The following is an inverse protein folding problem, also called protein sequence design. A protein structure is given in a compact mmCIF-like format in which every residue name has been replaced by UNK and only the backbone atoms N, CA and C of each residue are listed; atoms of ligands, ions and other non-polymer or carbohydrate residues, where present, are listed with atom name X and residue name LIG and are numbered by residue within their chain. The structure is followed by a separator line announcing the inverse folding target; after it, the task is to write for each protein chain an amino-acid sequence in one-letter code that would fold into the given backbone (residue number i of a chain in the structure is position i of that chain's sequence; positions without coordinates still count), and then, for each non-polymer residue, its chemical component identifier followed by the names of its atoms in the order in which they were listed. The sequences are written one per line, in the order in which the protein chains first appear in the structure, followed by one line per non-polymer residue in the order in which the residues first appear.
data_IF_320500788975
#
_entry.id   IF_320500788975
#
_cell.length_a   1.000
_cell.length_b   1.000
_cell.length_c   1.000
_cell.angle_alpha   90.00
_cell.angle_beta   90.00
_cell.angle_gamma   90.00
#
_symmetry.space_group_name_H-M   'P 1'
#
loop_
_entity.id
_entity.type
_entity.pdbx_description
1 polymer ?
#
# COMPACT_ATOMS: atom_id res chain seq x y z
N UNK A 1 10.32 23.02 18.28
CA UNK A 1 11.01 22.30 17.61
C UNK A 1 10.04 22.29 16.24
N UNK A 2 10.57 22.52 14.93
CA UNK A 2 9.63 21.61 13.84
C UNK A 2 9.90 20.58 13.80
N UNK A 3 8.53 20.09 13.87
CA UNK A 3 8.31 18.60 13.87
C UNK A 3 8.67 18.05 12.75
N UNK A 4 9.43 16.79 12.76
CA UNK A 4 10.20 16.23 11.78
C UNK A 4 9.32 14.91 11.02
N UNK A 5 9.03 15.47 9.61
CA UNK A 5 8.00 14.64 8.95
C UNK A 5 8.88 13.75 8.29
N UNK A 6 8.22 12.47 7.93
CA UNK A 6 8.54 11.43 7.21
C UNK A 6 7.23 11.40 6.12
N UNK A 7 8.04 10.98 5.00
CA UNK A 7 7.45 11.11 3.41
C UNK A 7 7.15 9.73 3.52
N UNK A 8 5.80 9.16 3.35
CA UNK A 8 5.66 7.65 3.51
C UNK A 8 5.48 7.41 2.05
N UNK A 9 5.20 8.14 0.77
CA UNK A 9 4.77 8.42 -0.54
C UNK A 9 5.86 7.47 -1.39
N UNK A 10 5.47 6.68 -2.20
CA UNK A 10 6.20 6.56 -3.34
C UNK A 10 6.30 7.27 -4.56
N UNK A 11 7.48 7.63 -5.34
CA UNK A 11 7.23 8.21 -6.85
C UNK A 11 6.35 7.80 -7.40
N UNK A 12 5.69 8.76 -8.25
CA UNK A 12 4.95 8.43 -9.26
C UNK A 12 5.52 9.04 -10.61
N UNK A 13 6.08 7.88 -11.39
CA UNK A 13 7.10 7.69 -12.69
C UNK A 13 6.30 6.70 -13.74
N UNK A 14 6.61 7.03 -14.62
CA UNK A 14 6.59 5.68 -16.09
C UNK A 14 7.04 4.18 -15.79
N UNK A 15 7.76 4.08 -14.44
CA UNK A 15 7.99 2.90 -14.22
C UNK A 15 7.49 2.21 -12.87
N UNK A 16 6.22 2.88 -12.58
CA UNK A 16 5.97 2.83 -11.35
C UNK A 16 5.06 1.39 -11.62
N UNK A 17 5.00 0.29 -10.68
CA UNK A 17 4.68 -1.02 -10.87
C UNK A 17 2.53 -0.46 -10.54
N UNK A 18 2.59 -1.50 -11.93
CA UNK A 18 0.78 -1.28 -11.82
C UNK A 18 0.39 -3.14 -11.69
N UNK A 19 -0.49 -2.72 -11.09
CA UNK A 19 -1.24 -3.98 -10.58
C UNK A 19 -2.06 -4.90 -12.20
N UNK A 20 -1.58 -6.35 -12.35
CA UNK A 20 -1.73 -6.74 -13.46
C UNK A 20 -3.67 -6.01 -13.59
N UNK A 21 -4.37 -5.63 -15.01
CA UNK A 21 -5.20 -5.45 -15.35
C UNK A 21 -5.28 -3.97 -15.31
N UNK A 22 -5.02 -2.99 -14.33
CA UNK A 22 -4.85 -1.84 -14.19
C UNK A 22 -4.55 -0.89 -15.17
N UNK A 23 -4.99 0.70 -15.68
CA UNK A 23 -4.69 1.61 -16.17
C UNK A 23 -3.50 1.79 -16.19
N UNK A 24 -2.12 2.00 -16.76
CA UNK A 24 -0.89 2.43 -16.73
C UNK A 24 -0.92 4.08 -15.92
N UNK A 25 0.02 4.41 -15.93
CA UNK A 25 -0.17 6.05 -14.98
C UNK A 25 0.96 6.70 -16.60
N UNK A 26 -0.03 7.49 -16.56
CA UNK A 26 1.24 8.60 -17.80
C UNK A 26 0.65 10.05 -17.41
N UNK A 27 1.76 10.58 -17.65
CA UNK A 27 2.46 12.04 -17.15
C UNK A 27 3.04 12.82 -18.13
N UNK A 28 2.12 13.38 -18.94
CA UNK A 28 2.77 14.41 -20.68
C UNK A 28 2.36 15.44 -20.01
N UNK A 29 3.73 16.77 -20.57
CA UNK A 29 3.78 17.92 -20.68
C UNK A 29 2.56 18.39 -21.52
N UNK A 30 1.52 18.79 -21.72
CA UNK A 30 0.97 19.34 -22.82
C UNK A 30 1.05 20.95 -23.28
N UNK A 31 1.70 21.77 -22.17
CA UNK A 31 2.01 23.12 -22.57
C UNK A 31 4.04 23.16 -22.00
N UNK A 32 4.66 24.41 -22.21
CA UNK A 32 6.17 24.65 -22.06
C UNK A 32 6.28 25.83 -21.80
N UNK A 33 6.58 26.46 -20.93
CA UNK A 33 7.31 27.57 -20.54
C UNK A 33 7.85 28.14 -21.84
N UNK A 34 8.51 27.86 -22.40
CA UNK A 34 8.87 28.28 -23.94
C UNK A 34 8.10 28.74 -24.89
N UNK A 35 7.15 28.03 -24.99
CA UNK A 35 6.05 27.95 -26.23
C UNK A 35 4.92 29.15 -25.88
N UNK A 36 4.57 28.23 -24.28
CA UNK A 36 2.95 28.60 -24.08
C UNK A 36 3.32 30.20 -22.80
N UNK A 37 4.50 30.24 -22.54
CA UNK A 37 4.11 31.04 -21.07
C UNK A 37 4.02 29.97 -19.80
N UNK A 38 3.74 29.08 -19.79
CA UNK A 38 3.69 27.77 -18.33
C UNK A 38 3.35 26.79 -18.59
N UNK A 39 4.02 25.97 -17.82
CA UNK A 39 3.88 24.66 -18.05
C UNK A 39 3.26 23.81 -17.22
N UNK A 40 1.82 22.64 -18.33
CA UNK A 40 1.30 22.27 -17.76
C UNK A 40 1.63 21.06 -17.99
N UNK A 41 1.31 19.38 -17.30
CA UNK A 41 1.42 18.39 -17.26
C UNK A 41 -0.36 18.06 -17.44
N UNK A 42 -0.81 17.08 -18.27
CA UNK A 42 -2.25 16.11 -18.29
C UNK A 42 -1.56 14.63 -17.76
N UNK A 43 -2.17 14.26 -16.67
CA UNK A 43 -2.39 13.44 -16.29
C UNK A 43 -3.31 12.06 -16.28
N UNK A 44 -3.35 10.72 -16.21
CA UNK A 44 -4.02 9.43 -16.69
C UNK A 44 -3.19 8.35 -15.55
N UNK A 45 -4.56 8.01 -15.06
CA UNK A 45 -4.02 6.96 -13.94
C UNK A 45 -5.25 5.80 -13.29
N UNK A 46 -5.04 5.17 -12.54
CA UNK A 46 -6.04 4.17 -11.55
C UNK A 46 -6.24 4.89 -10.69
N UNK A 47 -7.23 4.42 -9.88
CA UNK A 47 -7.37 5.24 -8.36
C UNK A 47 -6.57 4.46 -7.73
N UNK A 48 -5.83 3.69 -7.91
CA UNK A 48 -4.96 2.82 -7.16
C UNK A 48 -3.84 2.87 -7.42
N UNK A 49 -3.03 4.34 -8.30
CA UNK A 49 -1.97 4.06 -8.31
C UNK A 49 -0.78 4.66 -7.79
N UNK A 50 0.62 4.03 -7.16
CA UNK A 50 1.19 4.21 -6.45
C UNK A 50 1.53 3.99 -5.36
N UNK A 51 1.44 4.86 -4.18
CA UNK A 51 0.74 4.87 -2.62
C UNK A 51 -1.00 5.86 -2.99
N UNK A 52 -1.48 4.67 -1.95
CA UNK A 52 -3.16 4.93 -2.42
C UNK A 52 -3.67 4.60 -1.27
N UNK A 53 -4.93 4.78 -0.90
CA UNK A 53 -5.86 4.41 -0.22
C UNK A 53 -7.02 3.58 -0.79
N UNK A 54 -7.55 2.60 -0.75
CA UNK A 54 -9.02 1.71 -0.61
C UNK A 54 -10.31 2.64 0.33
N UNK A 55 -11.48 2.53 -0.79
CA UNK A 55 -12.55 2.77 0.47
C UNK A 55 -13.47 1.23 0.00
N UNK A 56 -14.48 1.55 0.60
CA UNK A 56 -15.36 0.07 0.92
C UNK A 56 -15.77 -0.08 -0.72
N UNK A 57 -16.09 1.16 -1.53
CA UNK A 57 -16.32 0.78 -2.84
C UNK A 57 -15.82 0.00 -3.63
N UNK A 58 -14.89 -0.41 -3.02
CA UNK A 58 -13.42 -0.77 -4.25
C UNK A 58 -14.04 -2.14 -4.45
N UNK A 59 -14.01 -3.16 -2.80
CA UNK A 59 -14.70 -4.57 -3.70
C UNK A 59 -16.35 -4.53 -2.96
N UNK A 60 -17.08 -3.52 -2.55
CA UNK A 60 -19.06 -3.58 -2.52
C UNK A 60 -19.24 -2.54 -3.23
N UNK A 61 -20.17 -2.79 -3.80
CA UNK A 61 -21.17 -1.92 -5.08
C UNK A 61 -21.76 -0.85 -4.06
N UNK A 62 -22.20 -1.18 -2.71
CA UNK A 62 -23.06 -0.34 -2.19
C UNK A 62 -21.94 0.00 -0.80
N UNK A 63 -20.81 -0.03 -1.17
CA UNK A 63 -20.07 0.70 -0.25
C UNK A 63 -19.85 2.21 -0.17
N UNK A 64 -19.13 2.88 0.89
CA UNK A 64 -19.04 4.09 1.27
C UNK A 64 -17.61 4.40 0.22
N UNK A 65 -17.83 5.62 -0.90
CA UNK A 65 -16.76 6.42 -1.97
C UNK A 65 -15.88 7.19 -0.97
N UNK A 66 -14.85 7.01 -1.58
CA UNK A 66 -13.35 7.76 -1.01
C UNK A 66 -13.81 9.44 -0.57
N UNK A 67 -14.91 9.85 -1.31
CA UNK A 67 -15.06 11.60 -1.24
C UNK A 67 -16.24 11.79 0.17
N UNK A 68 -16.59 10.59 0.31
CA UNK A 68 -18.42 10.83 1.38
C UNK A 68 -17.61 10.30 2.99
N UNK A 69 -15.96 9.82 3.06
CA UNK A 69 -15.48 9.51 4.31
C UNK A 69 -14.95 10.59 4.99
N UNK A 70 -15.01 10.88 6.42
CA UNK A 70 -14.62 12.37 6.92
C UNK A 70 -13.06 12.35 7.25
N UNK A 71 -12.87 13.63 7.43
CA UNK A 71 -11.02 13.32 7.23
C UNK A 71 -10.75 13.05 8.37
N UNK A 72 -11.20 12.93 9.82
CA UNK A 72 -10.67 12.11 10.38
C UNK A 72 -10.11 10.35 10.31
N UNK A 73 -10.73 10.12 9.32
CA UNK A 73 -10.17 9.12 9.09
C UNK A 73 -8.74 8.79 8.60
N UNK A 74 -8.43 10.23 8.03
CA UNK A 74 -6.83 9.95 7.44
C UNK A 74 -6.37 10.94 8.13
N UNK A 75 -6.68 11.46 9.36
CA UNK A 75 -5.55 11.65 10.25
C UNK A 75 -5.15 11.32 11.59
N UNK A 76 -4.58 10.35 11.95
CA UNK A 76 -4.82 9.36 13.21
C UNK A 76 -3.60 9.25 13.91
N UNK A 77 -3.45 8.82 15.06
CA UNK A 77 -2.29 7.80 15.84
C UNK A 77 -1.72 6.51 15.20
N UNK A 78 -0.92 6.46 14.67
CA UNK A 78 -0.21 5.50 13.61
C UNK A 78 0.52 4.47 14.63
N UNK A 79 0.92 3.07 14.34
CA UNK A 79 1.49 1.94 15.03
C UNK A 79 2.20 1.34 14.16
N UNK A 80 3.89 1.31 13.58
CA UNK A 80 4.28 0.09 12.73
C UNK A 80 4.43 -0.95 14.05
N UNK A 81 4.42 -2.05 13.21
CA UNK A 81 4.51 -3.35 13.04
C UNK A 81 5.95 -4.38 12.64
N UNK A 82 6.41 -4.25 12.82
CA UNK A 82 7.52 -5.09 12.06
C UNK A 82 7.56 -6.34 11.69
N UNK A 83 7.59 -6.78 10.26
CA UNK A 83 6.97 -8.25 9.51
C UNK A 83 8.13 -8.45 8.85
N UNK A 84 9.09 -7.59 9.13
CA UNK A 84 10.44 -7.61 7.86
C UNK A 84 11.24 -9.03 8.10
N UNK A 85 11.18 -9.95 9.03
CA UNK A 85 11.34 -11.20 8.73
C UNK A 85 10.48 -12.23 8.12
N UNK A 86 9.60 -11.76 7.42
CA UNK A 86 8.74 -12.67 6.60
C UNK A 86 9.06 -12.65 5.16
N UNK A 87 9.58 -13.91 4.36
CA UNK A 87 10.04 -13.95 2.85
C UNK A 87 9.13 -13.72 1.90
N UNK A 88 9.50 -13.56 0.96
CA UNK A 88 8.59 -13.62 -0.55
C UNK A 88 7.36 -14.67 -0.39
N UNK A 89 6.33 -13.57 -0.87
CA UNK A 89 4.81 -14.85 -0.85
C UNK A 89 4.68 -15.52 0.28
N UNK A 90 5.21 -15.20 1.53
CA UNK A 90 4.89 -16.00 2.87
C UNK A 90 3.54 -15.25 3.43
N UNK A 91 2.99 -15.88 4.13
CA UNK A 91 1.68 -15.23 4.67
C UNK A 91 2.05 -15.15 6.06
N UNK A 92 1.32 -14.11 6.43
CA UNK A 92 1.63 -13.38 8.07
C UNK A 92 0.12 -13.49 8.07
N UNK A 93 0.21 -14.72 9.34
CA UNK A 93 -0.89 -14.98 10.43
C UNK A 93 -1.31 -14.04 11.28
N UNK A 94 -2.24 -14.46 11.99
CA UNK A 94 -2.35 -13.62 13.22
C UNK A 94 -1.31 -14.13 14.40
N UNK A 95 -0.94 -15.01 14.51
CA UNK A 95 0.37 -15.16 15.05
C UNK A 95 1.87 -15.04 14.99
N UNK A 96 1.88 -14.16 13.98
CA UNK A 96 3.07 -13.47 13.98
C UNK A 96 2.54 -12.55 14.49
N UNK A 97 1.47 -11.31 14.29
CA UNK A 97 1.25 -10.19 14.65
C UNK A 97 0.38 -10.29 16.39
N UNK A 98 0.47 -11.19 17.39
CA UNK A 98 0.06 -11.66 18.12
C UNK A 98 1.30 -10.76 19.68
N UNK A 99 2.36 -11.30 18.95
CA UNK A 99 3.41 -10.97 20.16
C UNK A 99 3.08 -9.32 20.00
N UNK A 100 2.70 -8.40 19.36
CA UNK A 100 2.61 -7.29 19.23
C UNK A 100 1.17 -6.29 19.49
N UNK A 101 0.34 -7.07 19.28
CA UNK A 101 -1.11 -6.95 19.74
C UNK A 101 -1.19 -6.53 21.08
N UNK A 102 -0.84 -6.75 22.30
CA UNK A 102 -0.76 -5.51 23.44
C UNK A 102 -0.26 -3.80 22.96
N UNK A 103 0.21 -3.39 21.88
CA UNK A 103 0.75 -1.80 21.46
C UNK A 103 -0.77 -1.45 20.32
N UNK A 104 -1.65 -2.35 19.98
CA UNK A 104 -2.67 -1.86 19.27
C UNK A 104 -3.93 -1.50 20.68
N UNK A 105 -4.38 -0.71 19.88
CA UNK A 105 -5.44 0.14 20.41
C UNK A 105 -6.45 0.92 19.46
N UNK A 106 -7.92 0.63 19.93
CA UNK A 106 -8.69 1.06 19.33
C UNK A 106 -8.49 2.71 18.56
N UNK A 107 -9.13 3.02 17.35
CA UNK A 107 -8.69 4.30 16.60
C UNK A 107 -7.43 4.74 16.35
N UNK A 108 -6.43 3.52 15.90
CA UNK A 108 -5.30 3.84 15.35
C UNK A 108 -4.98 3.02 13.93
N UNK A 109 -4.00 4.20 13.14
CA UNK A 109 -3.47 2.95 11.76
C UNK A 109 -2.51 2.14 12.41
N UNK A 110 -2.88 0.67 11.84
CA UNK A 110 -1.48 -0.26 12.03
C UNK A 110 -1.31 -0.46 10.56
N UNK A 111 0.52 0.33 10.75
CA UNK A 111 1.40 -0.40 9.44
C UNK A 111 1.83 -1.24 9.60
N UNK A 112 2.00 -1.89 8.16
CA UNK A 112 3.15 -3.16 8.88
C UNK A 112 4.19 -3.02 7.73
N UNK A 113 5.29 -3.12 8.21
CA UNK A 113 6.81 -2.53 7.65
C UNK A 113 7.10 -4.49 7.41
N UNK A 114 6.80 -4.67 5.49
CA UNK A 114 7.94 -5.96 5.21
C UNK A 114 9.10 -5.96 4.65
N UNK A 115 9.47 -4.80 4.83
CA UNK A 115 10.92 -4.43 3.96
C UNK A 115 10.70 -4.58 2.50
N UNK A 116 9.60 -4.23 1.95
CA UNK A 116 9.20 -4.78 0.51
C UNK A 116 9.24 -3.92 -0.35
N UNK A 117 9.02 -2.26 -0.15
CA UNK A 117 9.16 -0.97 -0.76
C UNK A 117 10.60 -0.86 -1.22
N UNK A 118 11.68 -1.44 -0.71
CA UNK A 118 13.32 -1.69 -1.48
C UNK A 118 12.89 -2.50 -2.97
N UNK A 119 11.90 -2.70 -3.41
CA UNK A 119 12.12 -3.80 -4.56
C UNK A 119 10.90 -2.64 -5.76
N UNK A 120 10.37 -1.47 -5.21
CA UNK A 120 9.48 -0.38 -6.05
C UNK A 120 10.08 -0.36 -7.17
N UNK A 121 11.89 0.03 -7.17
CA UNK A 121 11.92 0.38 -8.70
C UNK A 121 12.77 -1.08 -9.41
N UNK A 122 12.26 -1.95 -9.20
CA UNK A 122 12.98 -3.51 -9.87
C UNK A 122 11.84 -4.41 -10.44
N UNK A 123 10.76 -3.85 -10.80
CA UNK A 123 9.88 -3.83 -11.63
C UNK A 123 10.05 -4.27 -13.04
N UNK A 124 11.32 -4.02 -13.60
CA UNK A 124 12.04 -3.86 -15.16
C UNK A 124 12.98 -4.66 -14.92
N UNK A 125 13.93 -4.92 -14.06
CA UNK A 125 15.03 -5.45 -14.20
C UNK A 125 15.19 -7.55 -13.98
N UNK A 126 14.39 -7.83 -14.91
CA UNK A 126 14.81 -9.56 -15.23
C UNK A 126 16.20 -9.08 -15.92
N UNK A 127 16.71 -8.16 -16.80
CA UNK A 127 17.09 -8.30 -17.96
C UNK A 127 18.67 -8.50 -17.31
N UNK A 128 19.20 -7.81 -16.19
CA UNK A 128 21.19 -7.55 -15.61
C UNK A 128 21.17 -8.42 -14.15
N UNK A 129 20.52 -9.63 -14.39
CA UNK A 129 21.36 -10.40 -12.88
C UNK A 129 22.60 -11.26 -13.30
N UNK A 130 23.75 -10.41 -12.99
CA UNK A 130 25.07 -11.19 -13.12
C UNK A 130 24.99 -11.57 -11.57
N UNK A 131 23.99 -11.28 -10.38
CA UNK A 131 24.29 -11.81 -9.26
C UNK A 131 23.35 -13.22 -9.09
N UNK A 132 23.92 -14.36 -8.74
CA UNK A 132 23.52 -15.68 -8.25
C UNK A 132 22.39 -15.46 -7.01
N UNK A 133 21.66 -14.69 -6.56
CA UNK A 133 20.94 -14.71 -5.82
C UNK A 133 18.99 -14.63 -6.12
N UNK A 134 18.37 -15.16 -5.41
CA UNK A 134 17.16 -14.76 -6.41
C UNK A 134 16.39 -13.57 -6.00
N UNK A 135 16.31 -13.37 -7.50
CA UNK A 135 15.40 -11.78 -7.74
C UNK A 135 14.15 -11.62 -7.16
N UNK A 136 13.89 -11.00 -6.45
CA UNK A 136 12.69 -10.49 -6.02
C UNK A 136 11.74 -9.72 -6.81
N UNK A 137 10.77 -9.63 -7.04
CA UNK A 137 9.57 -9.10 -8.08
C UNK A 137 8.85 -8.23 -6.52
N UNK A 138 9.02 -6.82 -7.12
CA UNK A 138 7.81 -6.39 -6.43
C UNK A 138 5.95 -7.18 -5.58
N UNK A 139 6.04 -7.85 -6.60
CA UNK A 139 4.85 -8.93 -6.57
C UNK A 139 4.80 -9.75 -5.75
N UNK A 140 6.08 -10.48 -5.34
CA UNK A 140 6.40 -11.18 -4.50
C UNK A 140 6.60 -10.92 -3.00
N UNK A 141 5.37 -10.05 -2.87
CA UNK A 141 5.85 -9.87 -1.18
C UNK A 141 5.20 -10.73 -0.02
N UNK A 142 5.18 -10.44 1.07
CA UNK A 142 4.71 -11.34 2.00
C UNK A 142 2.88 -10.61 2.02
N UNK A 143 1.78 -11.37 2.56
CA UNK A 143 0.73 -11.06 2.48
C UNK A 143 0.05 -11.28 3.93
N UNK A 144 -0.68 -10.60 4.35
CA UNK A 144 -1.95 -10.87 5.34
C UNK A 144 -2.93 -11.46 5.09
N UNK A 145 -3.22 -12.44 6.36
CA UNK A 145 -3.97 -13.25 6.16
C UNK A 145 -5.34 -13.19 6.47
N UNK A 146 -6.70 -13.10 6.46
CA UNK A 146 -8.34 -12.87 6.82
C UNK A 146 -7.67 -12.74 8.09
N UNK A 147 -7.49 -13.36 9.03
CA UNK A 147 -7.62 -13.52 10.56
C UNK A 147 -7.15 -12.62 11.16
N UNK A 148 -5.67 -11.81 10.74
CA UNK A 148 -5.51 -10.55 10.77
C UNK A 148 -6.69 -9.53 10.89
N UNK A 149 -7.34 -9.58 9.70
CA UNK A 149 -7.97 -8.10 9.23
C UNK A 149 -9.37 -8.69 10.19
N UNK A 150 -9.73 -9.82 10.58
CA UNK A 150 -10.64 -10.33 11.36
C UNK A 150 -10.64 -9.63 13.11
N UNK A 151 -9.24 -9.78 13.23
CA UNK A 151 -8.52 -9.94 14.84
C UNK A 151 -8.07 -8.14 14.79
N UNK A 152 -8.01 -7.26 13.88
CA UNK A 152 -7.62 -6.11 14.07
C UNK A 152 -8.87 -5.24 13.85
N UNK A 153 -9.65 -5.60 13.49
CA UNK A 153 -11.09 -4.87 13.21
C UNK A 153 -11.82 -5.24 14.81
N UNK A 154 -11.38 -6.50 15.22
CA UNK A 154 -12.10 -6.73 16.71
C UNK A 154 -11.47 -5.93 17.48
N UNK A 155 -10.36 -5.33 17.95
CA UNK A 155 -9.27 -4.75 17.89
C UNK A 155 -9.64 -3.26 18.24
N UNK A 156 -10.69 -2.82 17.34
CA UNK A 156 -10.83 -1.29 16.70
C UNK A 156 -10.36 -0.90 15.92
N UNK A 157 -9.64 -1.11 14.84
CA UNK A 157 -8.85 -0.84 13.82
C UNK A 157 -9.28 -0.46 12.51
N UNK A 158 -9.56 0.42 12.17
CA UNK A 158 -10.37 0.93 10.85
C UNK A 158 -8.95 1.59 9.61
N UNK A 159 -8.16 1.38 9.92
CA UNK A 159 -6.85 1.75 9.00
C UNK A 159 -5.76 1.06 8.97
N UNK A 160 -5.99 0.25 8.10
CA UNK A 160 -4.70 -0.49 8.17
C UNK A 160 -3.63 -0.42 6.88
N UNK A 161 -1.90 -0.10 6.86
CA UNK A 161 -1.31 0.32 5.54
C UNK A 161 0.09 -0.84 5.51
N UNK A 162 0.07 -0.94 4.38
CA UNK A 162 1.09 -1.69 3.46
C UNK A 162 1.82 -1.39 2.92
N UNK A 163 3.78 -1.67 3.06
CA UNK A 163 4.86 -1.46 2.25
C UNK A 163 4.72 -2.56 0.97
N UNK A 164 3.82 -2.98 0.51
CA UNK A 164 3.79 -4.12 -0.29
C UNK A 164 2.72 -3.37 -1.26
N UNK A 165 2.41 -4.17 -2.48
CA UNK A 165 1.81 -3.91 -3.79
C UNK A 165 -0.10 -4.09 -2.97
N UNK A 166 -0.33 -5.08 -2.38
CA UNK A 166 -1.69 -5.62 -1.81
C UNK A 166 -1.18 -6.26 -0.40
N UNK A 167 -2.26 -6.18 0.47
CA UNK A 167 -2.29 -6.94 1.87
C UNK A 167 -2.95 -8.29 1.48
N UNK A 168 -3.47 -8.44 0.33
CA UNK A 168 -3.20 -9.78 -0.12
C UNK A 168 -2.39 -10.55 -1.09
N UNK A 169 -2.21 -11.32 -1.34
CA UNK A 169 -1.38 -11.71 -2.51
C UNK A 169 -1.54 -11.70 -3.94
N UNK A 170 -0.70 -10.88 -4.65
CA UNK A 170 -0.64 -10.28 -5.82
C UNK A 170 -0.31 -11.64 -6.38
N UNK A 171 -0.97 -11.90 -7.82
CA UNK A 171 -0.68 -12.29 -9.01
C UNK A 171 0.69 -11.82 -9.19
N UNK A 172 1.35 -12.88 -9.72
CA UNK A 172 2.94 -12.86 -10.85
C UNK A 172 2.79 -12.18 -12.14
N UNK A 173 3.61 -11.23 -12.17
CA UNK A 173 3.38 -11.34 -13.81
C UNK A 173 3.54 -11.79 -14.87
N UNK A 174 2.62 -11.94 -16.26
CA UNK A 174 2.99 -13.13 -16.97
C UNK A 174 4.01 -12.85 -17.56
N UNK A 175 4.83 -13.43 -17.26
CA UNK A 175 6.17 -13.68 -18.25
C UNK A 175 5.87 -13.81 -19.49
N UNK A 176 5.72 -12.78 -20.23
CA UNK A 176 5.26 -12.38 -22.05
C UNK A 176 6.79 -12.98 -22.43
N UNK A 177 6.88 -14.12 -22.31
CA UNK A 177 8.01 -15.19 -23.43
C UNK A 177 7.02 -15.14 -24.40
N UNK A 178 6.42 -13.87 -25.55
CA UNK A 178 5.96 -14.21 -26.83
C UNK A 178 7.54 -15.17 -27.45
N UNK A 179 7.02 -16.56 -27.11
CA UNK A 179 7.96 -17.79 -28.72
C UNK A 179 7.21 -17.18 -29.65
N UNK A 180 7.65 -16.58 -30.54
CA UNK A 180 7.13 -16.77 -32.31
C UNK A 180 6.77 -17.92 -32.24
N UNK A 181 5.20 -18.45 -32.14
CA UNK A 181 4.94 -20.07 -32.47
C UNK A 181 3.82 -19.80 -32.01
N UNK A 182 2.43 -19.88 -33.42
CA UNK A 182 1.13 -20.14 -33.40
C UNK A 182 1.20 -21.03 -32.97
N UNK A 183 0.47 -21.26 -31.62
CA UNK A 183 -0.74 -22.36 -31.05
C UNK A 183 -1.20 -21.95 -29.84
N UNK A 184 -2.57 -21.76 -29.72
CA UNK A 184 -3.68 -21.54 -28.61
C UNK A 184 -2.98 -22.56 -27.25
N UNK A 185 -2.12 -21.78 -26.49
CA UNK A 185 -1.39 -22.63 -25.43
C UNK A 185 -2.86 -22.42 -24.51
N UNK A 186 -3.20 -23.71 -24.01
CA UNK A 186 -4.55 -24.01 -22.98
C UNK A 186 -3.83 -23.84 -21.63
N UNK A 187 -4.28 -23.12 -20.38
CA UNK A 187 -4.31 -22.98 -19.28
C UNK A 187 -4.00 -23.92 -18.95
N UNK A 188 -2.69 -24.30 -18.24
CA UNK A 188 -2.77 -25.75 -17.49
C UNK A 188 -3.12 -25.80 -16.32
N UNK A 189 -3.68 -26.58 -15.89
CA UNK A 189 -4.38 -26.80 -14.98
C UNK A 189 -3.34 -26.88 -13.87
N UNK A 190 -3.00 -26.00 -12.90
CA UNK A 190 -1.96 -25.99 -11.43
C UNK A 190 -1.30 -24.68 -11.38
N UNK A 191 -1.69 -23.88 -11.77
CA UNK A 191 -2.12 -22.49 -11.22
C UNK A 191 -2.43 -22.11 -9.71
N UNK A 192 -1.89 -21.82 -8.87
CA UNK A 192 -1.91 -21.43 -7.39
C UNK A 192 -3.22 -20.55 -7.59
N UNK A 193 -4.28 -20.89 -6.86
CA UNK A 193 -5.22 -20.20 -6.70
C UNK A 193 -5.29 -18.64 -6.70
N UNK A 194 -5.54 -17.41 -7.68
CA UNK A 194 -5.37 -15.87 -7.63
C UNK A 194 -5.93 -15.72 -6.16
N UNK A 195 -5.41 -14.92 -5.17
CA UNK A 195 -6.13 -14.60 -3.95
C UNK A 195 -7.11 -14.67 -3.86
N UNK A 196 -7.92 -15.29 -3.10
CA UNK A 196 -9.19 -15.12 -2.55
C UNK A 196 -9.49 -13.93 -1.69
N UNK A 197 -9.03 -12.82 -1.97
CA UNK A 197 -8.86 -11.39 -1.43
C UNK A 197 -9.52 -11.10 0.13
N UNK A 198 -9.06 -11.92 0.73
CA UNK A 198 -9.48 -12.36 2.38
C UNK A 198 -9.57 -11.80 2.81
N UNK A 199 -8.19 -10.76 3.42
CA UNK A 199 -8.10 -9.52 4.00
C UNK A 199 -8.97 -8.57 3.27
N UNK A 200 -8.76 -7.94 1.98
CA UNK A 200 -9.82 -7.12 1.36
C UNK A 200 -11.31 -7.03 1.95
N UNK A 201 -11.93 -7.92 1.66
CA UNK A 201 -13.10 -8.19 1.64
C UNK A 201 -13.61 -8.75 3.09
N UNK A 202 -12.33 -8.92 3.89
CA UNK A 202 -13.36 -9.10 5.33
C UNK A 202 -12.82 -7.13 6.16
N UNK A 203 -11.72 -6.85 5.49
CA UNK A 203 -11.29 -5.41 6.24
C UNK A 203 -12.50 -4.27 5.62
N UNK A 204 -12.42 -4.08 4.87
CA UNK A 204 -13.40 -2.88 3.47
C UNK A 204 -14.14 -3.96 3.90
N UNK A 205 -15.24 -4.74 4.23
CA UNK A 205 -16.72 -5.08 4.28
C UNK A 205 -17.05 -5.06 5.53
N UNK A 206 -16.13 -4.62 6.65
CA UNK A 206 -16.66 -3.76 8.08
C UNK A 206 -15.93 -2.33 8.18
N UNK A 207 -16.04 -1.78 6.76
CA UNK A 207 -15.83 0.02 6.84
C UNK A 207 -14.32 0.93 6.91
N UNK A 208 -13.13 -0.80 7.04
CA UNK A 208 -12.26 -0.37 7.17
C UNK A 208 -11.41 0.36 5.59
N UNK A 209 -10.61 0.83 5.94
CA UNK A 209 -9.82 1.47 4.58
C UNK A 209 -8.17 0.71 4.44
N UNK A 210 -7.75 0.66 3.50
CA UNK A 210 -6.20 0.14 3.36
C UNK A 210 -5.54 1.12 2.76
N UNK A 211 -4.06 0.96 2.75
CA UNK A 211 -2.98 1.97 2.70
C UNK A 211 -2.06 0.98 1.46
N UNK A 212 -1.61 1.30 0.55
CA UNK A 212 -0.93 0.42 0.05
C UNK A 212 0.15 1.03 -0.17
N UNK A 213 1.37 0.61 -0.69
CA UNK A 213 2.49 1.08 -1.66
C UNK A 213 3.20 1.94 -0.37
N UNK A 214 2.73 2.31 0.55
CA UNK A 214 3.82 2.74 1.36
C UNK A 214 5.71 2.55 1.24
N UNK A 215 6.26 3.56 1.81
CA UNK A 215 7.44 3.79 2.20
C UNK A 215 8.05 4.40 3.54
N UNK A 216 9.38 3.75 3.65
CA UNK A 216 10.26 4.93 4.44
C UNK A 216 9.50 4.27 5.99
N UNK A 217 8.86 3.09 6.10
CA UNK A 217 8.47 2.72 7.49
C UNK A 217 9.72 1.83 8.07
N UNK A 218 10.60 1.92 7.72
CA UNK A 218 11.92 1.35 8.72
C UNK A 218 12.32 3.04 9.29
N UNK A 219 12.22 3.92 8.60
CA UNK A 219 12.90 5.58 8.85
C UNK A 219 11.80 5.52 10.12
N UNK A 220 10.26 5.53 10.11
CA UNK A 220 9.32 5.40 10.89
C UNK A 220 9.52 5.03 12.20
N UNK A 221 9.97 3.24 11.95
CA UNK A 221 9.64 2.52 12.86
C UNK A 221 11.44 2.78 13.79
N UNK A 222 11.76 3.28 13.29
CA UNK A 222 13.09 3.40 13.99
C UNK A 222 12.50 5.13 15.14
N UNK A 223 12.04 5.91 14.41
CA UNK A 223 11.66 6.86 15.17
C UNK A 223 10.66 6.86 16.09
N UNK A 224 10.03 5.47 16.04
CA UNK A 224 8.81 5.13 16.73
C UNK A 224 9.11 4.59 18.58
N UNK A 225 10.44 3.77 17.96
CA UNK A 225 10.99 2.98 19.03
C UNK A 225 11.98 4.01 20.05
N UNK A 226 12.73 5.28 19.35
CA UNK A 226 13.15 5.67 20.46
C UNK A 226 12.62 7.15 20.87
N UNK A 227 11.06 7.09 20.40
CA UNK A 227 10.42 8.03 20.75
C UNK A 227 9.74 7.71 22.39
N UNK A 228 10.44 9.59 22.90
CA UNK A 228 9.51 9.68 24.68
C UNK A 228 8.17 9.09 24.65
N UNK A 229 8.26 9.06 25.98
CA UNK A 229 7.02 7.86 26.37
C UNK A 229 5.97 8.78 26.31
N UNK A 230 5.56 10.37 26.17
CA UNK A 230 4.65 10.89 26.06
C UNK A 230 4.44 11.60 24.49
N UNK A 231 5.32 11.01 23.61
CA UNK A 231 5.04 11.00 22.10
C UNK A 231 4.22 10.12 21.32
N UNK A 232 3.50 9.78 20.16
CA UNK A 232 3.12 8.97 19.41
C UNK A 232 2.92 9.49 18.10
N UNK A 233 3.08 8.79 17.21
CA UNK A 233 3.26 8.72 15.35
C UNK A 233 2.01 9.31 15.21
N UNK A 234 1.72 9.91 14.42
CA UNK A 234 0.44 10.52 13.70
C UNK A 234 0.48 10.55 12.43
N UNK A 235 0.08 9.84 11.12
CA UNK A 235 -0.16 9.14 10.29
C UNK A 235 -1.06 10.35 9.63
N UNK A 236 -0.39 11.06 8.26
CA UNK A 236 -1.39 11.76 7.45
C UNK A 236 -1.65 11.41 5.97
N UNK A 237 -3.16 10.74 5.56
CA UNK A 237 -3.26 9.79 4.66
C UNK A 237 -4.26 10.45 3.77
N UNK A 238 -4.45 11.86 3.43
CA UNK A 238 -5.47 12.35 3.00
C UNK A 238 -5.07 11.91 1.50
N UNK A 239 -6.52 11.33 0.76
CA UNK A 239 -6.64 11.33 -0.51
C UNK A 239 -6.95 12.21 -1.02
N UNK A 240 -6.91 12.24 -2.52
CA UNK A 240 -7.23 13.26 -3.68
C UNK A 240 -9.22 12.84 -3.33
N UNK A 241 -10.17 14.41 -3.14
CA UNK A 241 -11.27 13.79 -3.18
C UNK A 241 -12.06 13.57 -4.15
N UNK A 242 -11.91 12.40 -4.65
CA UNK A 242 -12.70 12.33 -6.61
C UNK A 242 -13.71 11.70 -6.43
N UNK A 243 -15.05 12.42 -6.48
CA UNK A 243 -15.88 12.09 -6.48
C UNK A 243 -16.55 10.63 -7.07
N UNK A 244 -16.87 10.24 -6.32
CA UNK A 244 -18.19 8.29 -6.30
C UNK A 244 -16.26 7.44 -6.61
N UNK A 245 -15.34 7.21 -6.39
CA UNK A 245 -14.48 6.95 -6.60
C UNK A 245 -14.35 5.67 -5.28
N UNK A 246 -13.69 4.87 -5.63
CA UNK A 246 -13.70 3.47 -4.98
C UNK A 246 -11.90 3.40 -4.06
N UNK A 247 -11.22 4.40 -4.17
CA UNK A 247 -9.62 4.53 -3.82
C UNK A 247 -9.29 5.79 -4.32
N UNK A 248 -8.16 6.76 -3.76
CA UNK A 248 -7.59 7.52 -4.48
C UNK A 248 -6.21 7.94 -3.87
N UNK A 249 -5.02 8.11 -4.80
CA UNK A 249 -3.55 8.36 -4.47
C UNK A 249 -3.88 9.02 -3.36
N UNK A 250 -2.43 8.95 -2.39
CA UNK A 250 -2.44 9.69 -1.16
C UNK A 250 -0.85 10.36 -0.95
N UNK A 251 -1.01 11.78 -0.77
CA UNK A 251 0.95 11.98 -0.09
C UNK A 251 1.01 11.72 1.47
N UNK A 252 1.00 10.31 1.71
CA UNK A 252 1.21 9.46 3.07
C UNK A 252 2.54 10.10 3.80
N UNK A 253 2.06 11.09 4.59
CA UNK A 253 3.08 11.44 5.83
C UNK A 253 3.14 10.89 7.11
N UNK A 254 4.03 10.97 8.21
CA UNK A 254 4.10 11.00 9.69
C UNK A 254 4.69 11.71 10.34
N UNK A 255 4.38 12.01 11.83
CA UNK A 255 5.20 12.99 12.20
C UNK A 255 5.15 12.45 13.77
N UNK A 256 6.13 12.83 14.83
CA UNK A 256 5.71 12.34 15.88
C UNK A 256 5.29 13.68 16.77
N UNK A 257 4.29 13.79 17.21
CA UNK A 257 3.26 14.30 17.90
C UNK A 257 3.64 14.30 19.70
N UNK A 258 2.90 15.08 20.52
CA UNK A 258 3.20 15.01 21.60
C UNK A 258 1.84 14.10 21.92
N UNK A 259 1.34 12.92 22.62
CA UNK A 259 -0.40 12.61 22.88
C UNK A 259 -1.40 13.15 22.88
N UNK A 260 -2.71 12.70 22.18
CA UNK A 260 -3.63 13.21 22.72
C UNK A 260 -3.90 14.71 21.96
N UNK A 261 -2.87 15.06 20.83
CA UNK A 261 -3.51 15.67 19.77
C UNK A 261 -4.32 16.06 19.08
N UNK A 262 -4.42 15.08 19.05
CA UNK A 262 -5.81 13.75 17.65
C UNK A 262 -6.44 13.57 17.95
N UNK A 263 -6.88 12.96 19.30
CA UNK A 263 -7.91 12.59 20.24
C UNK A 263 -8.92 12.93 20.53
#
# INVERSE_FOLDING_TARGET
MTPTLIDLTQPLDSKLPVYPGDPPFSCRQSHTVSRDGYSVHALSYSSHVGTHVDAPSHFFAVGVTIDQLPLSTFILPGLVLDVSHKKARECITWKTVEPMADRIRPGIAVLFRTGWSRYWDHTTTLANSDSNGPTHHYFDHPWLAKDVAERLLALGVRVVGTDTMSPDQSPLPISSTVGSGGGAETVTEGEEPISDYGFHLSFLGAGGLIVENLTNLDTLLARQDAAEPDTEVIVSLLPLKITGCDGAPVRAIASLQPRGVFS
#
